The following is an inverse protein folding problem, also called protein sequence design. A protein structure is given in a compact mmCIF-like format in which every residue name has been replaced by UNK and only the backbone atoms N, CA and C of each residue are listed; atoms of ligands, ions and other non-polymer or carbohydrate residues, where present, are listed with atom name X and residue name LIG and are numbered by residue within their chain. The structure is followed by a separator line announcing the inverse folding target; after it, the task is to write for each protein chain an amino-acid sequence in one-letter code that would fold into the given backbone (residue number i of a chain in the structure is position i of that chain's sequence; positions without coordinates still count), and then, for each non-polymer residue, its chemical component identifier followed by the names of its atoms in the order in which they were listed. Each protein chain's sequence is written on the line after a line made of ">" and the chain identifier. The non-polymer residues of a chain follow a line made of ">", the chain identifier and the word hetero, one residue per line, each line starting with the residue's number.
data_IF_149499265674
#
_entry.id   IF_149499265674
#
_cell.length_a   1.000
_cell.length_b   1.000
_cell.length_c   1.000
_cell.angle_alpha   90.00
_cell.angle_beta   90.00
_cell.angle_gamma   90.00
#
_symmetry.space_group_name_H-M   'P 1'
#
loop_
_entity.id
_entity.type
_entity.pdbx_description
1 polymer ?
#
# COMPACT_ATOMS: atom_id res chain seq x y z
N UNK A 1 5.95 -2.36 -23.26
CA UNK A 1 6.88 -2.02 -24.53
C UNK A 1 5.18 -1.83 -26.17
N UNK A 2 4.07 -2.45 -25.89
CA UNK A 2 3.02 -2.10 -26.79
C UNK A 2 2.79 -0.56 -26.53
N UNK A 3 2.49 -0.13 -25.60
CA UNK A 3 1.74 1.05 -25.39
C UNK A 3 3.06 2.32 -25.94
N UNK A 4 4.25 1.91 -25.32
CA UNK A 4 5.60 3.03 -25.44
C UNK A 4 5.52 2.85 -27.85
N UNK A 5 5.55 1.65 -27.73
CA UNK A 5 5.22 1.49 -29.25
C UNK A 5 4.31 2.07 -30.26
N UNK A 6 3.05 2.22 -29.83
CA UNK A 6 2.18 2.84 -30.45
C UNK A 6 2.01 4.20 -30.27
N UNK A 7 2.01 4.84 -29.42
CA UNK A 7 2.17 6.12 -28.77
C UNK A 7 3.20 6.98 -28.41
N UNK A 8 4.61 6.35 -28.67
CA UNK A 8 6.21 7.15 -28.50
C UNK A 8 6.36 7.32 -27.44
N UNK A 9 5.46 7.58 -26.06
CA UNK A 9 5.66 7.88 -24.64
C UNK A 9 4.66 7.37 -23.83
N UNK A 10 5.17 7.62 -22.81
CA UNK A 10 4.31 7.80 -21.69
C UNK A 10 4.38 8.64 -20.45
N UNK A 11 3.21 9.26 -20.12
CA UNK A 11 3.27 10.70 -19.22
C UNK A 11 3.19 9.89 -17.96
N UNK A 12 2.66 9.13 -17.43
CA UNK A 12 1.55 8.19 -15.92
C UNK A 12 2.02 6.76 -16.04
N UNK A 13 2.24 6.46 -14.99
CA UNK A 13 2.29 4.87 -14.28
C UNK A 13 1.93 5.19 -13.24
N UNK A 14 0.39 4.37 -12.78
CA UNK A 14 -0.10 3.97 -11.93
C UNK A 14 -0.21 2.49 -11.45
N UNK A 15 0.93 2.05 -10.20
CA UNK A 15 1.02 0.83 -9.58
C UNK A 15 -0.37 0.63 -8.72
N UNK A 16 -1.30 0.30 -9.26
CA UNK A 16 -2.31 -0.11 -8.23
C UNK A 16 -2.74 -1.70 -8.33
N UNK A 17 -2.01 -2.34 -9.05
CA UNK A 17 -2.63 -3.95 -8.80
C UNK A 17 -1.82 -4.65 -7.35
N UNK A 18 -2.91 -5.34 -6.85
CA UNK A 18 -2.65 -5.77 -5.39
C UNK A 18 -3.94 -6.31 -5.07
N UNK A 19 -3.26 -7.58 -3.87
CA UNK A 19 -4.40 -8.14 -3.35
C UNK A 19 -3.70 -7.98 -1.98
N UNK A 20 -4.24 -8.49 -0.66
CA UNK A 20 -3.84 -8.63 0.59
C UNK A 20 -4.01 -10.25 0.80
N UNK A 21 -3.33 -10.80 1.37
CA UNK A 21 -3.01 -11.77 2.45
C UNK A 21 -3.12 -11.77 3.78
N UNK A 22 -4.34 -12.29 4.30
CA UNK A 22 -4.61 -12.33 5.72
C UNK A 22 -3.71 -13.54 6.55
N UNK A 23 -3.80 -13.34 8.21
CA UNK A 23 -3.34 -14.14 8.81
C UNK A 23 -2.32 -14.08 9.38
N UNK A 24 -2.06 -14.89 10.92
CA UNK A 24 -1.13 -14.76 11.56
C UNK A 24 0.17 -15.25 10.58
N UNK A 25 1.49 -14.92 11.30
CA UNK A 25 2.66 -15.12 10.33
C UNK A 25 2.93 -16.91 10.70
N UNK A 26 2.64 -17.41 11.70
CA UNK A 26 2.62 -19.32 11.35
C UNK A 26 1.09 -19.86 10.51
N UNK A 27 0.61 -19.24 10.00
CA UNK A 27 -0.68 -19.78 9.32
C UNK A 27 -0.04 -19.78 8.10
N UNK A 28 0.55 -18.32 7.48
CA UNK A 28 0.86 -18.29 6.61
C UNK A 28 2.22 -18.98 5.40
N UNK A 29 2.08 -19.74 4.58
CA UNK A 29 3.27 -20.09 4.30
C UNK A 29 4.36 -19.30 3.36
N UNK A 30 5.63 -19.52 3.77
CA UNK A 30 6.90 -18.90 2.65
C UNK A 30 6.39 -18.90 1.04
N UNK A 31 5.59 -20.07 0.63
CA UNK A 31 5.08 -19.70 -0.74
C UNK A 31 4.10 -18.74 -0.87
N UNK A 32 3.49 -18.60 0.10
CA UNK A 32 2.46 -17.48 0.02
C UNK A 32 2.91 -15.82 0.62
N UNK A 33 4.08 -15.76 1.58
CA UNK A 33 4.78 -14.84 1.35
C UNK A 33 5.12 -14.33 -0.02
N UNK A 34 5.94 -15.19 -0.48
CA UNK A 34 7.08 -14.88 -2.19
C UNK A 34 5.46 -14.54 -2.60
N UNK A 35 4.00 -14.69 -2.91
CA UNK A 35 3.05 -14.66 -4.19
C UNK A 35 3.15 -13.38 -4.20
N UNK A 36 2.73 -12.73 -2.39
CA UNK A 36 2.24 -11.57 -2.09
C UNK A 36 3.24 -10.45 -2.20
N UNK A 37 4.69 -10.93 -2.11
CA UNK A 37 5.59 -10.25 -2.51
C UNK A 37 6.05 -10.01 -4.61
N UNK A 38 5.62 -11.22 -4.64
CA UNK A 38 5.90 -11.05 -6.55
C UNK A 38 4.75 -10.25 -6.68
N UNK A 39 3.35 -10.51 -6.65
CA UNK A 39 2.22 -9.60 -7.03
C UNK A 39 2.34 -7.81 -6.47
N UNK A 40 2.60 -7.30 -5.41
CA UNK A 40 2.74 -5.94 -4.79
C UNK A 40 4.21 -5.53 -4.38
N UNK A 41 4.71 -5.98 -5.03
CA UNK A 41 6.59 -5.51 -4.84
C UNK A 41 7.19 -5.19 -5.96
N UNK A 42 7.43 -6.79 -6.92
CA UNK A 42 8.60 -7.53 -7.44
C UNK A 42 7.36 -7.10 -8.47
N UNK A 43 6.47 -7.20 -9.33
CA UNK A 43 5.46 -6.70 -10.28
C UNK A 43 6.06 -5.16 -10.74
N UNK A 44 6.01 -4.20 -9.21
CA UNK A 44 5.79 -3.24 -9.87
C UNK A 44 7.57 -2.63 -9.75
N UNK A 45 8.37 -3.47 -9.68
CA UNK A 45 10.15 -3.31 -10.07
C UNK A 45 10.06 -3.57 -10.77
N UNK A 46 9.48 -4.66 -11.73
CA UNK A 46 9.70 -4.99 -12.92
C UNK A 46 9.29 -3.87 -14.17
N UNK A 47 8.20 -3.59 -13.57
CA UNK A 47 7.09 -2.18 -14.72
C UNK A 47 8.07 -1.27 -14.79
N UNK A 48 8.23 -0.59 -13.40
CA UNK A 48 9.55 0.60 -12.98
C UNK A 48 10.63 0.04 -14.03
N UNK A 49 11.37 -0.87 -14.00
CA UNK A 49 12.51 -1.03 -15.24
C UNK A 49 12.24 -0.43 -16.51
N UNK A 50 11.26 -1.40 -16.81
CA UNK A 50 10.55 -1.15 -18.15
C UNK A 50 10.54 0.38 -18.81
N UNK A 51 9.67 0.87 -17.30
CA UNK A 51 9.05 2.17 -17.94
C UNK A 51 10.64 3.40 -18.04
N UNK A 52 11.26 3.16 -16.90
CA UNK A 52 12.21 4.40 -16.42
C UNK A 52 13.18 4.95 -17.40
N UNK A 53 13.33 3.99 -18.66
CA UNK A 53 14.03 4.14 -19.46
C UNK A 53 13.03 4.96 -20.69
N UNK A 54 12.43 4.85 -20.85
CA UNK A 54 11.13 5.82 -21.83
C UNK A 54 11.17 7.26 -21.32
N UNK A 55 10.79 6.92 -19.69
CA UNK A 55 10.53 8.64 -18.98
C UNK A 55 11.60 9.50 -19.02
N UNK A 56 12.52 8.49 -18.80
CA UNK A 56 14.08 9.32 -18.87
C UNK A 56 14.49 9.78 -20.23
N UNK A 57 14.08 9.68 -21.28
CA UNK A 57 14.78 10.00 -22.85
C UNK A 57 13.61 11.07 -22.92
N UNK A 58 12.56 10.79 -22.18
CA UNK A 58 11.41 11.69 -22.31
C UNK A 58 11.69 13.28 -21.60
N UNK A 59 12.53 12.55 -20.68
CA UNK A 59 12.93 13.65 -19.50
C UNK A 59 11.89 14.16 -18.51
N UNK A 60 11.00 13.65 -18.60
CA UNK A 60 9.52 13.73 -18.13
C UNK A 60 9.00 12.35 -17.86
N UNK A 61 8.19 12.71 -16.67
CA UNK A 61 6.63 11.03 -16.03
C UNK A 61 6.57 11.46 -14.52
N UNK A 62 5.52 10.89 -14.39
CA UNK A 62 4.93 10.36 -13.27
C UNK A 62 4.75 9.16 -13.11
N UNK A 63 4.89 8.90 -11.64
CA UNK A 63 5.17 7.20 -10.94
C UNK A 63 4.43 7.55 -10.04
N UNK A 64 2.89 6.89 -9.61
CA UNK A 64 2.11 6.73 -8.64
C UNK A 64 1.92 5.31 -8.21
N UNK A 65 2.64 5.16 -7.45
CA UNK A 65 3.12 3.69 -6.25
C UNK A 65 1.78 3.96 -5.23
N UNK A 66 0.25 2.69 -5.28
CA UNK A 66 -0.78 2.72 -4.52
C UNK A 66 -0.02 2.14 -3.40
N UNK A 67 -0.01 2.46 -1.94
CA UNK A 67 0.60 2.29 -0.89
C UNK A 67 -0.07 1.42 0.10
N UNK A 68 -0.26 2.02 1.33
CA UNK A 68 -1.37 2.06 2.58
C UNK A 68 -1.42 2.41 3.05
N UNK A 69 -2.04 3.02 4.55
CA UNK A 69 -0.97 3.35 5.96
C UNK A 69 -0.92 2.53 6.37
N UNK A 70 -0.85 1.32 6.27
CA UNK A 70 -0.30 0.32 6.64
C UNK A 70 1.41 -0.71 6.34
N UNK A 71 2.09 1.16 5.27
CA UNK A 71 2.87 0.85 5.18
C UNK A 71 4.01 1.11 5.75
N UNK A 72 3.65 2.03 6.84
CA UNK A 72 3.79 2.98 7.70
C UNK A 72 4.07 2.45 9.40
N UNK A 73 2.65 1.91 9.05
CA UNK A 73 2.20 0.92 10.71
C UNK A 73 1.93 -0.54 10.46
N UNK A 74 2.34 -1.26 11.80
CA UNK A 74 2.32 -2.59 11.61
C UNK A 74 0.79 -3.00 12.40
N UNK A 75 0.55 -3.44 11.77
CA UNK A 75 -1.06 -4.47 12.03
C UNK A 75 -1.33 -5.99 12.48
N UNK A 76 -1.73 -6.78 13.41
CA UNK A 76 -1.91 -8.22 13.34
C UNK A 76 -2.65 -8.52 12.31
N UNK A 77 -2.41 -10.01 12.00
CA UNK A 77 -2.78 -10.67 10.93
C UNK A 77 -2.72 -10.44 9.28
N UNK A 78 -1.82 -9.86 9.07
CA UNK A 78 -1.73 -9.22 7.86
C UNK A 78 -0.01 -9.04 7.23
N UNK A 79 0.94 -9.97 8.50
CA UNK A 79 2.42 -9.58 7.84
C UNK A 79 2.88 -9.79 6.65
N UNK A 80 2.18 -10.37 5.84
CA UNK A 80 2.61 -10.81 4.42
C UNK A 80 2.36 -8.98 3.59
N UNK A 81 1.51 -8.74 3.63
CA UNK A 81 0.81 -7.90 3.31
C UNK A 81 1.38 -6.50 3.54
N UNK A 82 1.67 -6.30 4.73
CA UNK A 82 2.19 -4.97 5.77
C UNK A 82 3.71 -4.68 4.85
N UNK A 83 4.32 -5.87 4.89
CA UNK A 83 5.65 -6.18 4.52
C UNK A 83 5.69 -5.57 2.93
N UNK A 84 5.03 -5.51 2.33
CA UNK A 84 4.94 -5.76 0.76
C UNK A 84 4.82 -3.97 1.06
N UNK A 85 3.75 -3.06 1.51
CA UNK A 85 3.68 -1.92 1.56
C UNK A 85 4.86 -1.25 1.82
N UNK A 86 5.09 -2.10 3.43
CA UNK A 86 7.23 -1.08 3.49
C UNK A 86 8.00 -1.04 2.57
N UNK A 87 7.84 -2.48 1.68
CA UNK A 87 9.36 -2.52 1.04
C UNK A 87 8.94 -1.22 -0.34
N UNK A 88 7.56 -1.42 -0.65
CA UNK A 88 6.98 -0.50 -1.63
C UNK A 88 7.24 1.06 -1.19
N UNK A 89 7.36 1.65 0.12
CA UNK A 89 7.49 2.47 1.06
C UNK A 89 8.76 3.05 0.66
N UNK A 90 9.62 2.22 0.88
CA UNK A 90 11.09 2.69 0.90
C UNK A 90 12.30 2.40 -0.62
N UNK A 91 11.23 1.48 -1.28
CA UNK A 91 11.45 1.47 -2.73
C UNK A 91 11.42 3.02 -3.58
N UNK A 92 10.30 3.06 -3.36
CA UNK A 92 9.36 4.65 -3.68
C UNK A 92 10.27 5.91 -3.19
N UNK A 93 11.03 5.84 -1.98
CA UNK A 93 11.90 6.96 -1.78
C UNK A 93 13.31 6.77 -2.16
N UNK A 94 13.51 5.60 -2.85
CA UNK A 94 15.23 5.48 -3.38
C UNK A 94 14.59 6.22 -4.86
N UNK A 95 13.66 5.96 -5.32
CA UNK A 95 13.36 6.12 -6.90
C UNK A 95 13.06 7.40 -7.26
N UNK A 96 12.94 8.53 -5.89
CA UNK A 96 12.51 10.07 -6.15
C UNK A 96 14.06 10.74 -6.04
N UNK A 97 15.05 9.91 -5.57
CA UNK A 97 16.36 10.41 -5.52
C UNK A 97 17.03 9.90 -7.03
N UNK A 98 16.83 8.77 -7.30
CA UNK A 98 17.43 7.77 -8.38
C UNK A 98 16.57 8.62 -10.33
N UNK A 99 15.28 8.81 -9.81
CA UNK A 99 14.97 9.00 -11.03
C UNK A 99 14.58 10.94 -11.10
N UNK A 100 14.48 11.11 -9.89
CA UNK A 100 14.02 12.70 -9.83
C UNK A 100 15.01 13.51 -10.33
N UNK A 101 16.31 13.19 -10.65
CA UNK A 101 17.53 13.96 -11.29
C UNK A 101 17.03 14.22 -13.35
N UNK A 102 16.17 13.22 -13.29
CA UNK A 102 15.44 13.04 -14.78
C UNK A 102 14.08 13.93 -15.24
N UNK A 103 13.70 14.45 -14.15
CA UNK A 103 12.79 15.11 -14.41
C UNK A 103 11.38 14.22 -14.11
N UNK A 104 11.62 13.03 -13.66
CA UNK A 104 10.48 11.75 -12.95
C UNK A 104 10.03 11.88 -11.85
N UNK A 105 8.92 12.24 -12.20
CA UNK A 105 8.04 12.61 -10.14
C UNK A 105 7.46 11.13 -9.92
N UNK A 106 8.07 10.89 -8.51
CA UNK A 106 7.39 9.78 -8.06
C UNK A 106 6.75 10.53 -6.78
N UNK A 107 5.31 9.37 -6.62
CA UNK A 107 4.81 9.84 -5.18
C UNK A 107 4.03 8.26 -4.65
N UNK A 108 3.84 9.11 -3.45
CA UNK A 108 3.21 7.01 -3.11
C UNK A 108 1.79 7.60 -3.07
N UNK A 109 0.73 6.87 -2.66
CA UNK A 109 -0.76 7.27 -2.24
C UNK A 109 -0.88 6.33 -0.74
N UNK A 110 -1.11 6.83 0.20
CA UNK A 110 -1.45 6.04 1.55
C UNK A 110 -2.69 6.38 1.67
N UNK A 111 -3.73 5.23 1.40
CA UNK A 111 -4.85 4.89 1.68
C UNK A 111 -5.21 4.43 3.10
N UNK A 112 -6.13 4.38 3.83
CA UNK A 112 -7.00 3.66 5.27
C UNK A 112 -7.53 2.57 4.45
N UNK A 113 -8.94 2.37 4.98
CA UNK A 113 -9.97 1.70 4.72
C UNK A 113 -10.51 2.16 3.45
N UNK A 114 -10.67 1.83 2.46
CA UNK A 114 -11.60 1.74 1.24
C UNK A 114 -12.64 0.87 0.41
N UNK A 115 -13.86 1.89 0.49
CA UNK A 115 -14.90 0.89 0.42
C UNK A 115 -14.81 0.14 -0.90
N UNK A 116 -14.04 -0.73 -1.16
CA UNK A 116 -13.70 -1.95 -2.41
C UNK A 116 -13.99 -3.18 -2.00
N UNK A 117 -14.18 -4.10 -2.97
CA UNK A 117 -14.46 -5.38 -2.57
C UNK A 117 -12.79 -6.22 -2.28
N UNK A 118 -11.84 -5.44 -1.84
CA UNK A 118 -10.51 -5.52 -1.71
C UNK A 118 -10.53 -6.66 -0.47
N UNK A 119 -11.17 -6.60 0.84
CA UNK A 119 -11.25 -7.28 1.91
C UNK A 119 -12.25 -8.59 1.67
N UNK A 120 -12.60 -8.46 0.77
CA UNK A 120 -13.61 -9.89 -0.05
C UNK A 120 -12.54 -10.70 -0.50
N UNK A 121 -11.74 -10.15 -1.33
CA UNK A 121 -10.71 -11.34 -2.35
C UNK A 121 -9.67 -11.07 -1.54
N UNK A 122 -9.44 -10.89 -0.26
CA UNK A 122 -7.96 -11.37 0.93
C UNK A 122 -8.49 -12.75 0.64
N UNK A 123 -6.83 -13.43 0.65
CA UNK A 123 -6.65 -14.59 0.65
C UNK A 123 -6.40 -14.68 2.69
N UNK A 124 -7.21 -15.83 2.67
CA UNK A 124 -7.33 -15.61 4.08
C UNK A 124 -6.69 -17.86 4.37
N UNK A 125 -5.83 -18.41 4.86
CA UNK A 125 -5.78 -19.21 4.89
C UNK A 125 -6.44 -19.68 6.39
N UNK A 126 -6.64 -21.25 6.30
CA UNK A 126 -7.13 -21.76 7.34
C UNK A 126 -6.34 -22.09 8.62
N UNK A 127 -6.19 -21.46 9.28
CA UNK A 127 -5.46 -21.51 11.10
C UNK A 127 -5.54 -22.89 11.28
N UNK A 128 -4.56 -23.60 11.75
CA UNK A 128 -3.55 -25.01 11.83
C UNK A 128 -2.98 -24.56 12.94
N UNK A 129 -2.59 -23.96 13.34
CA UNK A 129 -1.61 -23.80 14.54
C UNK A 129 -2.27 -23.50 15.79
N UNK A 130 -2.55 -22.60 15.97
CA UNK A 130 -3.34 -21.87 17.44
C UNK A 130 -4.54 -21.79 17.44
N UNK A 131 -5.47 -21.94 18.29
CA UNK A 131 -6.67 -21.61 18.31
C UNK A 131 -7.11 -20.02 18.43
N UNK A 132 -6.51 -19.80 19.20
CA UNK A 132 -6.20 -18.04 19.31
C UNK A 132 -5.94 -17.25 18.62
N UNK A 133 -5.20 -17.83 17.33
CA UNK A 133 -4.61 -17.07 15.82
C UNK A 133 -5.86 -16.87 15.21
N UNK A 134 -6.76 -17.93 15.14
CA UNK A 134 -8.40 -18.48 14.37
C UNK A 134 -9.00 -17.57 15.31
N UNK A 135 -9.00 -16.84 16.08
CA UNK A 135 -10.12 -16.11 16.72
C UNK A 135 -9.86 -15.06 16.69
N UNK A 136 -8.21 -14.31 16.80
CA UNK A 136 -7.59 -12.78 16.36
C UNK A 136 -7.83 -12.53 15.07
N UNK A 137 -7.61 -13.78 13.87
CA UNK A 137 -7.64 -13.30 12.55
C UNK A 137 -8.91 -13.02 12.32
N UNK A 138 -9.93 -13.90 12.93
CA UNK A 138 -11.30 -13.59 12.16
C UNK A 138 -12.30 -12.28 12.96
N UNK A 139 -11.77 -12.14 13.96
CA UNK A 139 -12.20 -10.54 14.92
C UNK A 139 -11.90 -9.69 14.39
N UNK A 140 -10.43 -9.57 13.87
CA UNK A 140 -9.71 -8.50 13.09
C UNK A 140 -10.02 -8.44 11.75
N UNK A 141 -10.87 -9.40 11.13
CA UNK A 141 -11.17 -9.45 9.72
C UNK A 141 -12.76 -8.89 9.86
N UNK A 142 -13.41 -9.70 10.88
CA UNK A 142 -14.88 -8.73 10.64
C UNK A 142 -14.73 -7.23 11.33
N UNK A 143 -14.14 -7.16 11.98
CA UNK A 143 -13.94 -5.74 12.06
C UNK A 143 -13.20 -4.73 10.80
N UNK A 144 -12.31 -5.02 10.26
CA UNK A 144 -11.68 -4.38 8.97
C UNK A 144 -13.21 -4.38 7.97
N UNK A 145 -13.99 -5.55 7.10
CA UNK A 145 -15.07 -5.51 6.44
C UNK A 145 -16.09 -4.45 7.38
N UNK A 146 -16.38 -4.77 8.59
CA UNK A 146 -17.58 -3.70 8.60
C UNK A 146 -16.62 -2.17 8.68
N UNK A 147 -15.69 -2.31 8.63
CA UNK A 147 -15.12 -0.75 8.43
C UNK A 147 -14.91 -0.30 7.17
N UNK A 148 -14.88 -1.18 6.41
CA UNK A 148 -14.84 -1.18 4.95
C UNK A 148 -16.42 -0.61 4.47
N UNK A 149 -17.30 -1.21 5.02
CA UNK A 149 -19.08 -0.60 4.80
C UNK A 149 -18.75 0.99 4.50
N UNK A 150 -18.17 1.37 5.57
CA UNK A 150 -18.33 2.96 5.80
C UNK A 150 -17.07 3.82 5.49
N UNK A 151 -15.97 3.04 4.90
CA UNK A 151 -14.78 3.25 4.23
C UNK A 151 -14.90 4.26 3.35
N UNK A 152 -13.49 4.85 3.04
CA UNK A 152 -13.59 5.62 2.08
C UNK A 152 -14.27 5.62 0.86
N UNK A 153 -14.63 6.21 -0.37
CA UNK A 153 -14.93 5.73 -1.38
C UNK A 153 -13.82 5.82 -2.34
N UNK A 154 -13.79 4.95 -3.14
CA UNK A 154 -12.40 4.72 -4.28
C UNK A 154 -12.44 5.94 -4.89
N UNK A 155 -13.41 6.83 -5.51
CA UNK A 155 -13.09 7.99 -5.86
C UNK A 155 -12.87 8.82 -5.49
N UNK A 156 -12.40 8.98 -4.24
CA UNK A 156 -11.70 9.95 -3.34
C UNK A 156 -9.77 9.56 -4.08
N UNK A 157 -9.73 8.21 -3.47
CA UNK A 157 -8.43 7.88 -4.50
C UNK A 157 -8.11 8.47 -5.55
N UNK A 158 -8.94 8.08 -6.31
CA UNK A 158 -8.94 8.43 -8.06
C UNK A 158 -8.72 10.23 -7.90
N UNK A 159 -9.51 10.87 -7.53
CA UNK A 159 -9.34 12.67 -6.80
C UNK A 159 -8.06 12.78 -6.55
N UNK A 160 -7.38 11.95 -5.23
CA UNK A 160 -6.13 12.46 -5.23
C UNK A 160 -4.81 11.92 -6.19
N UNK A 161 -4.95 11.16 -6.78
CA UNK A 161 -4.23 10.64 -7.85
C UNK A 161 -3.97 11.64 -8.89
N UNK A 162 -5.48 12.03 -9.31
CA UNK A 162 -5.89 13.12 -10.05
C UNK A 162 -4.99 14.54 -9.78
N UNK A 163 -4.99 14.84 -8.60
CA UNK A 163 -4.47 15.86 -7.96
C UNK A 163 -2.78 16.30 -7.79
N UNK A 164 -2.75 14.89 -7.55
CA UNK A 164 -0.81 14.68 -7.39
C UNK A 164 -0.53 14.88 -9.01
N UNK A 165 -1.25 13.80 -9.77
CA UNK A 165 -0.34 14.14 -11.22
C UNK A 165 -0.65 15.86 -11.78
N UNK A 166 -1.55 16.45 -11.36
CA UNK A 166 -1.83 17.41 -11.91
C UNK A 166 -0.82 18.69 -11.39
N UNK A 167 -0.39 18.17 -10.11
CA UNK A 167 0.20 19.33 -9.11
C UNK A 167 2.34 19.77 -10.36
N UNK A 168 2.39 20.78 -9.61
CA UNK A 168 3.75 21.54 -10.28
C UNK A 168 4.86 20.78 -9.00
N UNK A 169 4.25 20.94 -7.53
CA UNK A 169 4.96 20.59 -6.85
C UNK A 169 4.61 18.97 -6.48
N UNK A 170 5.15 18.10 -6.57
CA UNK A 170 4.11 16.48 -6.11
C UNK A 170 5.06 16.20 -4.97
N UNK A 171 4.02 16.06 -3.79
CA UNK A 171 4.26 15.92 -2.75
C UNK A 171 5.26 14.67 -2.64
N UNK A 172 5.81 13.51 -1.74
CA UNK A 172 6.45 12.14 -1.49
C UNK A 172 5.39 11.59 -1.47
N UNK A 173 4.31 11.64 -0.61
CA UNK A 173 2.97 11.30 -0.24
C UNK A 173 2.03 12.17 -0.10
N UNK A 174 0.72 11.13 -0.33
CA UNK A 174 -0.75 11.62 -0.06
C UNK A 174 -1.74 10.32 0.88
N UNK A 175 -2.07 11.01 2.19
CA UNK A 175 -2.85 10.24 3.11
C UNK A 175 -4.06 10.61 2.42
N UNK A 176 -5.07 9.37 2.32
CA UNK A 176 -6.31 9.28 1.82
C UNK A 176 -7.28 8.32 2.94
N UNK A 177 -7.91 9.25 3.61
CA UNK A 177 -8.81 8.47 4.50
C UNK A 177 -8.64 9.44 5.91
N UNK A 178 -10.19 9.66 6.57
CA UNK A 178 -9.86 9.95 8.08
C UNK A 178 -9.38 9.16 9.06
N UNK A 179 -9.20 7.51 8.58
CA UNK A 179 -8.45 6.58 9.39
C UNK A 179 -7.36 6.57 9.42
N UNK A 180 -6.71 6.97 8.28
CA UNK A 180 -5.55 6.85 7.77
C UNK A 180 -4.99 7.90 8.37
N UNK A 181 -5.23 8.92 8.64
CA UNK A 181 -4.59 10.60 8.95
C UNK A 181 -4.80 10.15 10.53
N UNK A 182 -5.63 9.82 10.91
CA UNK A 182 -5.95 9.68 12.50
C UNK A 182 -4.35 8.67 13.09
N UNK A 183 -4.48 7.90 12.06
CA UNK A 183 -3.42 6.68 12.15
C UNK A 183 -2.19 7.02 12.36
N UNK A 184 -1.77 7.94 11.53
CA UNK A 184 -0.47 8.39 10.96
C UNK A 184 -0.42 9.70 12.09
N UNK A 185 -1.32 11.02 12.15
CA UNK A 185 -1.40 11.32 13.27
C UNK A 185 -0.62 10.73 14.49
N UNK A 186 -1.16 9.32 15.16
CA UNK A 186 -0.87 9.03 16.58
C UNK A 186 0.52 8.71 16.37
N UNK A 187 0.69 8.17 14.59
CA UNK A 187 2.12 7.22 14.47
C UNK A 187 3.16 8.81 14.75
N UNK A 188 2.66 9.57 14.34
CA UNK A 188 3.97 10.77 14.44
C UNK A 188 4.37 11.16 16.11
N UNK A 189 3.26 11.35 16.58
CA UNK A 189 2.82 12.09 18.04
C UNK A 189 3.40 11.36 19.00
N UNK A 190 4.01 10.03 19.07
CA UNK A 190 3.84 9.33 20.09
C UNK A 190 5.49 8.39 19.48
N UNK A 191 6.15 7.95 20.79
CA UNK A 191 7.56 6.96 20.70
C UNK A 191 6.64 5.98 20.05
N UNK A 192 7.43 4.87 19.77
CA UNK A 192 7.03 3.53 19.43
C UNK A 192 6.39 2.62 20.59
N UNK A 193 6.79 3.01 21.80
CA UNK A 193 6.67 2.44 23.17
C UNK A 193 4.90 2.59 23.52
N UNK A 194 4.40 4.14 23.02
CA UNK A 194 3.27 4.98 23.89
C UNK A 194 2.37 4.52 22.16
N UNK A 195 2.88 4.27 20.51
CA UNK A 195 2.14 3.85 20.19
C UNK A 195 1.36 2.41 19.60
N UNK A 196 2.26 1.81 20.60
CA UNK A 196 1.88 0.18 20.52
C UNK A 196 1.34 0.17 21.47
N UNK A 197 1.36 0.98 22.45
CA UNK A 197 0.11 1.03 23.60
C UNK A 197 -1.14 1.29 23.12
N UNK A 198 -1.31 2.12 22.30
CA UNK A 198 -2.07 2.91 21.82
C UNK A 198 -2.79 1.76 20.78
N UNK A 199 -2.28 1.22 19.88
CA UNK A 199 -2.67 0.24 19.13
C UNK A 199 -3.18 -0.64 19.61
N UNK A 200 -2.23 -1.41 20.90
CA UNK A 200 -3.45 -2.49 21.47
C UNK A 200 -4.34 -2.28 22.58
N UNK A 201 -4.50 -1.49 22.40
CA UNK A 201 -6.10 -0.95 23.11
C UNK A 201 -7.25 -1.00 22.35
N UNK A 202 -6.97 0.17 20.94
CA UNK A 202 -7.91 -0.35 19.80
C UNK A 202 -7.84 -1.43 19.38
N UNK A 203 -6.91 -2.16 19.47
CA UNK A 203 -6.84 -3.92 18.53
C UNK A 203 -7.79 -5.10 19.25
N UNK A 204 -7.54 -4.83 21.05
CA UNK A 204 -7.77 -5.69 21.59
C UNK A 204 -8.77 -5.72 22.91
N UNK A 205 -8.88 -3.91 23.05
CA UNK A 205 -9.84 -3.12 24.05
C UNK A 205 -11.21 -3.05 23.88
N UNK A 206 -11.26 -2.57 22.63
CA UNK A 206 -12.25 -1.53 21.88
C UNK A 206 -13.77 -2.33 22.04
#
# INVERSE_FOLDING_TARGET
>A
KKISSEHGRLDVLVNNAGYGQFGCTEDITIEDFRKQFETNFFSIVRIIQEVSPIMRNQKSGTIVNISSVVGKIGLPGSPAYISTKFALEGFSECLRYELGQFGIKITLIEPGVIKTNFFNSMKVPESKKDPKYKELTDNILAGLKMMAEMGTPPSQVADVIMKAIHSDEILPRYIVGTDAAMFMEAKQSKTDIEFEKYMSKELFQG
#
